data_IF_766519911681
#
_entry.id   IF_766519911681
#
_cell.length_a   1.000
_cell.length_b   1.000
_cell.length_c   1.000
_cell.angle_alpha   90.00
_cell.angle_beta   90.00
_cell.angle_gamma   90.00
#
_symmetry.space_group_name_H-M   'P 1'
#
loop_
_entity.id
_entity.type
_entity.pdbx_description
1 polymer ?
#
# COMPACT_ATOMS: atom_id res chain seq x y z
N UNK A 1 21.88 -37.11 27.62
CA UNK A 1 20.88 -36.43 27.95
C UNK A 1 21.58 -35.12 28.15
N UNK A 2 21.75 -33.84 26.78
CA UNK A 2 22.32 -32.92 26.73
C UNK A 2 21.39 -31.68 26.71
N UNK A 3 20.98 -30.71 28.08
CA UNK A 3 19.96 -29.87 28.00
C UNK A 3 20.92 -28.47 27.52
N UNK A 4 20.84 -28.08 26.33
CA UNK A 4 21.46 -26.90 25.45
C UNK A 4 20.22 -25.96 25.54
N UNK A 5 19.98 -25.97 26.63
CA UNK A 5 19.22 -24.10 26.36
C UNK A 5 20.28 -23.16 27.18
N UNK A 6 20.08 -22.41 25.81
CA UNK A 6 21.31 -21.57 25.40
C UNK A 6 19.87 -20.74 25.05
N UNK A 7 19.47 -19.93 25.77
CA UNK A 7 18.98 -18.53 25.22
C UNK A 7 19.35 -17.82 24.61
N UNK A 8 19.87 -17.64 22.92
CA UNK A 8 20.40 -16.62 22.93
C UNK A 8 19.97 -15.44 23.23
N UNK A 9 19.30 -14.70 24.30
CA UNK A 9 18.87 -13.61 24.78
C UNK A 9 19.57 -13.39 25.99
N UNK A 10 20.45 -14.58 26.34
CA UNK A 10 21.15 -13.78 27.79
C UNK A 10 22.53 -13.26 27.39
N UNK A 11 23.04 -12.87 25.56
CA UNK A 11 23.52 -12.06 25.40
C UNK A 11 23.41 -10.61 25.47
N UNK A 12 22.06 -10.32 25.42
CA UNK A 12 21.83 -9.13 25.52
C UNK A 12 21.36 -8.55 27.27
N UNK A 13 21.91 -9.67 28.18
CA UNK A 13 21.49 -9.43 29.77
C UNK A 13 22.99 -8.85 30.16
N UNK A 14 24.02 -9.36 29.54
CA UNK A 14 25.56 -8.58 29.71
C UNK A 14 25.27 -7.08 29.08
N UNK A 15 24.91 -6.78 30.06
CA UNK A 15 24.58 -4.86 29.13
C UNK A 15 25.71 -3.94 29.74
N UNK A 16 26.94 -4.03 30.11
CA UNK A 16 28.25 -3.59 30.78
C UNK A 16 29.17 -3.81 30.13
N UNK A 17 29.03 -4.11 28.65
CA UNK A 17 30.16 -3.70 27.86
C UNK A 17 29.67 -3.02 26.62
N UNK A 18 30.30 -1.35 26.66
CA UNK A 18 29.75 -1.09 25.19
C UNK A 18 30.12 -1.42 24.04
N UNK A 19 29.89 -2.56 23.42
CA UNK A 19 30.06 -3.13 22.47
C UNK A 19 30.21 -1.72 20.81
N UNK A 20 31.33 -1.23 21.04
CA UNK A 20 31.76 -0.40 19.90
C UNK A 20 31.58 -0.71 17.89
N UNK A 21 30.36 0.08 17.22
CA UNK A 21 29.78 -0.67 16.56
C UNK A 21 30.87 -0.33 15.48
N UNK A 22 31.03 -1.19 14.37
CA UNK A 22 32.11 -1.15 13.51
C UNK A 22 32.20 0.29 12.74
N UNK A 23 33.64 0.88 12.68
CA UNK A 23 34.22 1.72 12.91
C UNK A 23 33.85 2.99 11.33
N UNK A 24 33.47 1.45 10.28
CA UNK A 24 32.60 1.95 8.93
C UNK A 24 31.57 2.46 8.97
N UNK A 25 30.84 1.10 9.90
CA UNK A 25 28.97 1.53 10.09
C UNK A 25 28.66 3.09 10.69
N UNK A 26 29.29 2.87 11.60
CA UNK A 26 29.22 4.40 12.51
C UNK A 26 29.73 5.17 11.28
N UNK A 27 30.77 5.46 10.83
CA UNK A 27 31.22 6.64 10.19
C UNK A 27 30.04 6.53 8.87
N UNK A 28 29.81 5.67 8.56
CA UNK A 28 28.50 5.87 7.23
C UNK A 28 27.30 6.41 7.78
N UNK A 29 26.76 6.08 8.96
CA UNK A 29 25.40 6.33 9.51
C UNK A 29 25.69 7.80 9.95
N UNK A 30 26.91 8.37 10.36
CA UNK A 30 27.22 9.46 10.56
C UNK A 30 27.09 10.52 9.64
N UNK A 31 27.94 10.21 8.43
CA UNK A 31 27.15 10.95 7.07
C UNK A 31 25.79 10.89 6.85
N UNK A 32 25.43 9.87 6.75
CA UNK A 32 23.89 10.08 6.61
C UNK A 32 22.95 10.96 7.46
N UNK A 33 23.21 10.93 8.78
CA UNK A 33 22.64 11.89 9.69
C UNK A 33 23.00 13.24 9.52
N UNK A 34 23.99 13.43 9.04
CA UNK A 34 24.34 14.74 9.24
C UNK A 34 24.36 15.47 7.50
N UNK A 35 24.04 14.49 6.42
CA UNK A 35 23.42 14.74 5.40
C UNK A 35 21.80 15.21 5.75
N UNK A 36 21.29 14.17 6.68
CA UNK A 36 19.90 14.54 6.98
C UNK A 36 19.48 15.49 7.34
N UNK A 37 20.50 16.28 8.48
CA UNK A 37 20.31 17.68 9.00
C UNK A 37 20.51 18.57 8.19
N UNK A 38 21.44 18.46 7.50
CA UNK A 38 21.00 19.67 6.51
C UNK A 38 20.64 19.83 5.38
N UNK A 39 19.67 19.17 5.42
CA UNK A 39 18.43 19.13 4.18
C UNK A 39 17.77 20.40 4.49
N UNK A 40 17.39 21.55 3.73
CA UNK A 40 16.27 22.28 4.27
C UNK A 40 15.13 21.66 4.66
N UNK A 41 14.74 22.61 5.64
CA UNK A 41 12.96 21.85 6.00
C UNK A 41 12.49 22.25 4.51
N UNK A 42 11.55 20.72 3.74
CA UNK A 42 10.61 21.33 2.95
C UNK A 42 9.26 21.01 3.35
N UNK A 43 8.90 22.10 4.00
CA UNK A 43 7.51 22.60 4.36
C UNK A 43 7.12 23.69 3.04
N UNK A 44 7.10 23.05 2.13
CA UNK A 44 6.48 23.90 1.17
C UNK A 44 6.34 23.66 -0.44
N UNK A 45 5.25 22.79 -1.18
CA UNK A 45 5.39 22.87 -2.53
C UNK A 45 5.73 23.70 -3.71
N UNK A 46 7.23 23.38 -3.72
CA UNK A 46 7.57 24.19 -5.08
C UNK A 46 7.39 23.39 -6.20
N UNK A 47 6.63 23.88 -7.11
CA UNK A 47 6.37 23.60 -8.71
C UNK A 47 8.25 23.95 -9.56
N UNK A 48 8.32 22.89 -9.78
CA UNK A 48 9.77 22.39 -10.71
C UNK A 48 9.47 23.35 -11.71
N UNK A 49 10.39 24.75 -12.03
CA UNK A 49 10.57 25.32 -13.49
C UNK A 49 11.60 25.69 -13.24
N UNK A 50 12.50 24.95 -14.00
CA UNK A 50 14.09 25.14 -14.89
C UNK A 50 15.11 25.31 -14.05
N UNK A 51 15.70 23.85 -14.50
CA UNK A 51 17.37 24.42 -14.49
C UNK A 51 18.10 23.88 -12.82
N UNK A 52 18.52 23.12 -12.75
CA UNK A 52 19.32 22.87 -11.66
C UNK A 52 20.59 21.96 -12.11
N UNK A 53 21.63 22.51 -12.42
CA UNK A 53 22.69 21.59 -13.65
C UNK A 53 23.85 21.15 -12.63
N UNK A 54 23.36 21.52 -11.33
CA UNK A 54 24.48 21.43 -10.62
C UNK A 54 24.33 19.61 -9.26
N UNK A 55 23.22 18.66 -9.67
CA UNK A 55 23.11 18.07 -8.49
C UNK A 55 23.74 17.15 -9.83
N UNK A 56 23.48 17.21 -10.98
CA UNK A 56 24.09 16.33 -11.94
C UNK A 56 25.62 15.20 -12.01
N UNK A 57 26.34 15.78 -11.11
CA UNK A 57 27.42 15.62 -11.42
C UNK A 57 28.00 14.86 -9.81
N UNK A 58 27.38 14.37 -9.02
CA UNK A 58 27.70 13.42 -7.79
C UNK A 58 27.03 11.94 -8.02
N UNK A 59 26.15 11.46 -9.15
CA UNK A 59 25.75 10.64 -9.08
C UNK A 59 26.60 9.75 -10.60
N UNK A 60 27.92 10.13 -10.76
CA UNK A 60 28.50 9.20 -11.86
C UNK A 60 28.76 7.89 -11.68
N UNK A 61 27.65 6.94 -10.90
CA UNK A 61 27.80 5.34 -11.45
C UNK A 61 26.60 5.87 -12.59
N UNK A 62 26.80 4.38 -13.53
CA UNK A 62 26.18 4.33 -15.13
C UNK A 62 24.63 4.72 -14.65
N UNK A 63 23.87 5.38 -14.68
CA UNK A 63 22.74 5.14 -14.47
C UNK A 63 21.96 3.92 -15.12
N UNK A 64 21.84 2.79 -14.72
CA UNK A 64 20.46 2.01 -14.98
C UNK A 64 19.17 2.72 -15.11
N UNK A 65 19.08 3.20 -16.19
CA UNK A 65 17.58 3.92 -16.14
C UNK A 65 16.68 3.92 -14.87
N UNK A 66 16.09 4.27 -14.26
CA UNK A 66 15.38 3.93 -13.23
C UNK A 66 13.90 4.26 -14.28
N UNK A 67 13.51 3.58 -15.11
CA UNK A 67 12.46 3.76 -14.98
C UNK A 67 11.53 3.16 -13.83
N UNK A 68 10.92 3.96 -13.74
CA UNK A 68 9.63 3.77 -12.89
C UNK A 68 9.65 2.11 -12.89
N UNK A 69 9.24 1.74 -11.82
CA UNK A 69 9.41 0.09 -11.71
C UNK A 69 7.90 -0.24 -12.55
N UNK A 70 7.54 -0.64 -13.96
CA UNK A 70 6.47 -0.71 -14.71
C UNK A 70 6.01 -1.79 -14.03
N UNK A 71 4.90 -2.51 -13.46
CA UNK A 71 4.13 -3.66 -12.93
C UNK A 71 4.59 -4.31 -13.59
N UNK A 72 5.58 -5.32 -12.83
CA UNK A 72 5.41 -6.40 -13.48
C UNK A 72 4.88 -7.83 -13.83
N UNK A 73 3.60 -7.45 -13.33
CA UNK A 73 2.06 -8.07 -13.40
C UNK A 73 1.37 -7.33 -13.35
N UNK A 74 0.38 -7.45 -14.61
CA UNK A 74 -0.98 -6.57 -14.35
C UNK A 74 -1.90 -7.93 -14.53
N UNK A 75 -3.00 -7.27 -13.75
CA UNK A 75 -4.20 -8.04 -13.36
C UNK A 75 -5.21 -7.96 -14.79
N UNK A 76 -5.56 -9.56 -15.24
CA UNK A 76 -5.96 -9.37 -16.35
C UNK A 76 -7.62 -10.52 -15.81
N UNK A 77 -8.45 -9.45 -15.96
CA UNK A 77 -10.12 -10.10 -15.19
C UNK A 77 -10.88 -10.93 -16.77
N UNK A 78 -11.03 -12.39 -16.48
CA UNK A 78 -12.33 -12.99 -17.03
C UNK A 78 -13.68 -12.22 -16.63
N UNK A 79 -14.63 -11.72 -16.99
CA UNK A 79 -15.91 -11.49 -16.83
C UNK A 79 -16.77 -11.72 -17.42
N UNK A 80 -17.92 -12.01 -17.29
CA UNK A 80 -19.05 -12.82 -17.62
C UNK A 80 -19.64 -11.94 -18.73
N UNK A 81 -19.59 -10.55 -19.03
CA UNK A 81 -20.14 -9.07 -20.49
C UNK A 81 -19.25 -8.37 -19.81
N UNK A 82 -17.75 -8.28 -21.18
CA UNK A 82 -16.65 -7.70 -21.11
C UNK A 82 -17.41 -6.04 -21.12
N UNK A 83 -18.40 -5.77 -22.37
CA UNK A 83 -18.60 -4.61 -22.43
C UNK A 83 -19.61 -4.01 -21.59
N UNK A 84 -20.15 -4.92 -20.55
CA UNK A 84 -20.71 -4.62 -19.34
C UNK A 84 -19.31 -3.72 -18.26
N UNK A 85 -19.04 -4.53 -18.21
CA UNK A 85 -17.79 -4.72 -17.35
C UNK A 85 -17.55 -3.02 -17.37
N UNK A 86 -16.44 -2.75 -18.77
CA UNK A 86 -15.99 -1.89 -19.36
C UNK A 86 -16.71 -0.56 -18.98
N UNK A 87 -18.20 -0.42 -18.94
CA UNK A 87 -18.84 0.50 -18.81
C UNK A 87 -18.73 0.88 -17.21
N UNK A 88 -19.46 -0.44 -16.42
CA UNK A 88 -19.22 -0.27 -14.98
C UNK A 88 -17.42 0.18 -14.40
N UNK A 89 -17.16 -0.07 -14.53
CA UNK A 89 -15.58 0.54 -14.19
C UNK A 89 -15.35 1.64 -14.76
N UNK A 90 -16.02 2.04 -16.03
CA UNK A 90 -15.90 3.73 -16.13
C UNK A 90 -16.52 4.32 -14.93
N UNK A 91 -18.04 4.18 -15.22
CA UNK A 91 -18.54 4.76 -14.13
C UNK A 91 -18.47 4.89 -12.86
N UNK A 92 -18.11 3.46 -12.08
CA UNK A 92 -17.99 2.87 -10.91
C UNK A 92 -16.69 3.55 -10.62
N UNK A 93 -15.94 3.29 -10.80
CA UNK A 93 -14.41 3.39 -10.66
C UNK A 93 -13.35 4.31 -11.23
N UNK A 94 -14.23 4.96 -12.26
CA UNK A 94 -13.25 5.79 -12.77
C UNK A 94 -11.80 5.84 -13.83
N UNK A 95 -12.25 4.46 -14.13
CA UNK A 95 -11.13 3.89 -15.41
C UNK A 95 -11.62 4.32 -17.16
N UNK A 96 -10.62 4.83 -17.32
CA UNK A 96 -10.72 5.02 -18.71
C UNK A 96 -10.14 4.12 -19.81
N UNK A 97 -11.34 3.53 -20.47
CA UNK A 97 -10.78 2.21 -21.80
C UNK A 97 -9.48 3.43 -22.50
N UNK A 98 -8.34 2.25 -23.18
CA UNK A 98 -7.35 2.73 -23.29
C UNK A 98 -7.44 1.91 -25.23
N UNK A 99 -7.60 2.46 -26.00
CA UNK A 99 -7.51 2.00 -27.28
C UNK A 99 -9.00 1.16 -27.22
N UNK A 100 -9.15 0.27 -28.66
CA UNK A 100 -10.27 -0.23 -29.01
C UNK A 100 -10.70 -1.67 -28.61
N UNK A 101 -11.35 -2.30 -28.07
CA UNK A 101 -11.21 -3.50 -27.63
C UNK A 101 -11.30 -4.36 -28.83
N UNK A 102 -10.55 -5.54 -28.68
CA UNK A 102 -9.94 -6.51 -29.26
C UNK A 102 -11.60 -7.62 -29.59
N UNK A 103 -12.32 -7.39 -30.63
CA UNK A 103 -13.42 -8.11 -30.76
C UNK A 103 -12.84 -9.24 -31.32
N UNK A 104 -13.82 -10.48 -31.09
CA UNK A 104 -13.36 -12.27 -31.70
C UNK A 104 -14.57 -12.18 -32.34
N UNK A 105 -14.32 -13.60 -33.80
CA UNK A 105 -15.03 -13.71 -34.67
C UNK A 105 -16.79 -13.54 -33.88
N UNK A 106 -16.99 -14.41 -32.63
CA UNK A 106 -18.09 -15.18 -32.19
C UNK A 106 -18.79 -13.57 -31.57
N UNK A 107 -17.75 -12.62 -31.68
CA UNK A 107 -19.08 -11.07 -30.90
C UNK A 107 -18.13 -10.87 -29.41
N UNK A 108 -17.44 -11.61 -29.07
CA UNK A 108 -16.63 -11.78 -27.43
C UNK A 108 -15.80 -10.57 -27.34
N UNK A 109 -15.03 -9.96 -26.07
CA UNK A 109 -13.70 -9.49 -26.47
C UNK A 109 -13.26 -10.13 -25.60
N UNK A 110 -12.28 -10.32 -26.57
CA UNK A 110 -10.87 -10.85 -26.12
C UNK A 110 -9.59 -10.59 -24.93
N UNK A 111 -10.14 -9.11 -25.46
CA UNK A 111 -9.29 -8.02 -24.71
C UNK A 111 -10.15 -7.03 -24.78
N UNK A 112 -9.92 -6.17 -23.75
CA UNK A 112 -9.67 -4.46 -23.65
C UNK A 112 -8.42 -4.49 -22.33
N UNK A 113 -7.98 -2.63 -22.57
CA UNK A 113 -7.41 -2.22 -21.80
C UNK A 113 -7.89 -0.84 -21.02
N UNK A 114 -8.06 -0.75 -19.52
CA UNK A 114 -8.64 -0.21 -18.91
C UNK A 114 -7.31 0.68 -17.91
N UNK A 115 -7.67 2.33 -18.24
CA UNK A 115 -6.26 2.51 -17.28
C UNK A 115 -7.51 2.74 -15.54
N UNK A 116 -6.76 2.68 -15.09
CA UNK A 116 -7.18 2.98 -13.65
C UNK A 116 -6.34 3.41 -12.31
N UNK A 117 -6.65 4.60 -12.08
CA UNK A 117 -6.16 5.41 -10.90
C UNK A 117 -4.29 5.43 -11.25
N UNK A 118 -4.06 5.72 -12.28
CA UNK A 118 -2.46 5.42 -12.47
C UNK A 118 -2.06 4.09 -12.90
N UNK A 119 -2.64 2.90 -13.01
CA UNK A 119 -2.30 1.90 -13.17
C UNK A 119 -3.23 1.39 -14.50
N UNK A 120 -2.88 -0.08 -14.72
CA UNK A 120 -3.51 -0.61 -15.80
C UNK A 120 -4.19 -1.75 -15.49
N UNK A 121 -5.36 -2.08 -15.77
CA UNK A 121 -6.40 -3.31 -15.98
C UNK A 121 -6.64 -3.80 -16.95
N UNK A 122 -6.28 -5.08 -17.66
CA UNK A 122 -7.20 -6.10 -18.82
C UNK A 122 -8.14 -6.93 -17.79
N UNK A 123 -8.71 -6.34 -19.13
CA UNK A 123 -10.28 -7.70 -19.31
C UNK A 123 -10.36 -8.26 -20.72
N UNK A 124 -11.10 -9.60 -20.69
CA UNK A 124 -11.74 -9.87 -21.30
C UNK A 124 -12.86 -11.18 -20.84
N UNK A 125 -13.73 -11.33 -21.90
CA UNK A 125 -15.15 -11.93 -22.03
C UNK A 125 -14.33 -13.63 -21.47
N UNK A 126 -15.22 -13.95 -20.66
CA UNK A 126 -14.93 -15.52 -20.26
C UNK A 126 -15.14 -16.50 -21.93
N UNK A 127 -14.37 -17.26 -21.86
CA UNK A 127 -13.63 -18.38 -22.47
C UNK A 127 -13.47 -19.98 -22.04
N UNK A 128 -14.55 -20.14 -21.22
CA UNK A 128 -14.85 -21.57 -20.55
C UNK A 128 -13.80 -22.56 -21.44
N UNK A 129 -13.82 -22.72 -22.63
CA UNK A 129 -13.29 -23.66 -23.45
C UNK A 129 -12.22 -23.78 -23.42
N UNK A 130 -10.85 -22.15 -22.98
CA UNK A 130 -10.29 -22.43 -22.35
C UNK A 130 -9.61 -22.55 -20.99
N UNK A 131 -10.25 -22.37 -20.23
CA UNK A 131 -10.13 -22.70 -18.86
C UNK A 131 -11.06 -20.96 -18.30
N UNK A 132 -11.28 -20.21 -18.99
CA UNK A 132 -11.17 -18.61 -18.45
C UNK A 132 -12.34 -18.04 -18.12
N UNK A 133 -12.45 -18.20 -16.93
CA UNK A 133 -14.06 -18.04 -15.89
C UNK A 133 -13.86 -16.52 -15.51
N UNK A 134 -14.92 -16.05 -15.15
CA UNK A 134 -15.56 -15.22 -14.30
C UNK A 134 -15.69 -16.08 -12.94
N UNK A 135 -15.06 -14.80 -11.71
CA UNK A 135 -15.47 -15.43 -10.24
C UNK A 135 -16.79 -16.56 -9.87
N UNK A 136 -16.87 -17.23 -9.05
CA UNK A 136 -18.06 -18.08 -9.00
C UNK A 136 -18.48 -17.65 -8.08
N UNK A 137 -19.77 -17.16 -7.82
CA UNK A 137 -20.30 -16.49 -6.59
C UNK A 137 -19.38 -16.80 -4.90
N UNK A 138 -19.18 -16.03 -4.57
CA UNK A 138 -18.82 -16.37 -3.15
C UNK A 138 -16.99 -17.08 -3.28
N UNK A 139 -16.73 -17.30 -4.68
CA UNK A 139 -15.16 -18.01 -4.72
C UNK A 139 -14.13 -16.89 -5.14
N UNK A 140 -13.61 -16.00 -4.44
CA UNK A 140 -12.59 -15.25 -5.02
C UNK A 140 -11.48 -15.56 -4.27
N UNK A 141 -10.66 -15.91 -5.34
CA UNK A 141 -8.95 -16.17 -4.86
C UNK A 141 -8.04 -14.86 -5.18
N UNK A 142 -8.37 -14.23 -5.47
CA UNK A 142 -7.83 -12.64 -5.64
C UNK A 142 -8.54 -11.50 -5.26
N UNK A 143 -7.81 -10.02 -4.39
CA UNK A 143 -8.14 -9.24 -4.37
C UNK A 143 -7.73 -7.87 -5.14
N UNK A 144 -8.46 -6.99 -5.58
CA UNK A 144 -7.88 -5.98 -6.28
C UNK A 144 -7.80 -4.97 -4.99
N UNK A 145 -6.70 -4.35 -4.65
CA UNK A 145 -6.70 -3.05 -4.87
C UNK A 145 -6.57 -1.76 -5.24
N UNK A 146 -7.81 -1.15 -4.67
CA UNK A 146 -7.78 0.13 -5.33
C UNK A 146 -7.15 1.40 -4.60
N UNK A 147 -6.23 2.59 -4.68
CA UNK A 147 -6.21 3.39 -3.95
C UNK A 147 -7.37 4.71 -4.69
N UNK A 148 -7.56 5.23 -3.14
CA UNK A 148 -8.89 6.08 -3.66
C UNK A 148 -8.78 7.34 -2.82
N UNK A 149 -8.85 8.91 -3.38
CA UNK A 149 -8.72 9.92 -2.75
C UNK A 149 -9.97 9.84 -1.36
N UNK A 150 -11.08 9.26 -1.93
CA UNK A 150 -12.29 9.49 -0.72
C UNK A 150 -12.81 7.42 -0.84
N UNK A 151 -12.91 7.06 0.04
CA UNK A 151 -13.28 5.88 0.23
C UNK A 151 -14.31 5.70 0.08
N UNK A 152 -15.20 6.73 1.25
CA UNK A 152 -16.64 6.65 1.38
C UNK A 152 -17.68 7.22 0.23
N UNK A 153 -16.98 8.06 -0.43
CA UNK A 153 -17.43 8.60 -2.06
C UNK A 153 -17.46 7.49 -3.02
N UNK A 154 -16.02 6.63 -3.22
CA UNK A 154 -16.06 5.70 -3.76
C UNK A 154 -17.22 4.42 -3.40
N UNK A 155 -16.93 4.44 -2.62
CA UNK A 155 -18.06 2.75 -1.92
C UNK A 155 -19.31 3.46 -2.64
N UNK A 156 -19.88 4.21 -2.18
CA UNK A 156 -21.14 4.87 -2.38
C UNK A 156 -21.47 4.95 -4.09
N UNK A 157 -20.11 5.65 -4.81
CA UNK A 157 -20.98 5.56 -6.08
C UNK A 157 -20.49 3.73 -6.98
N UNK A 158 -19.68 3.60 -6.41
CA UNK A 158 -19.55 1.85 -6.60
C UNK A 158 -20.92 1.07 -6.00
N UNK A 159 -21.73 1.25 -4.93
CA UNK A 159 -23.03 1.04 -4.66
C UNK A 159 -23.91 1.36 -5.39
N UNK A 160 -24.21 2.79 -5.97
CA UNK A 160 -25.16 2.96 -7.07
C UNK A 160 -25.37 2.56 -8.27
N UNK A 161 -23.89 1.80 -8.86
CA UNK A 161 -23.61 1.01 -9.96
C UNK A 161 -23.87 -0.39 -9.90
N UNK A 162 -24.31 -1.02 -8.84
CA UNK A 162 -24.95 -2.16 -8.42
C UNK A 162 -24.19 -3.05 -8.12
N UNK A 163 -22.43 -2.62 -7.13
CA UNK A 163 -21.67 -2.91 -6.20
C UNK A 163 -21.84 -3.59 -5.04
N UNK A 164 -21.86 -5.35 -4.75
CA UNK A 164 -22.33 -5.58 -3.57
C UNK A 164 -21.26 -5.23 -2.05
N UNK A 165 -21.45 -4.49 -1.49
CA UNK A 165 -20.51 -4.36 -0.42
C UNK A 165 -20.47 -5.45 0.86
N UNK A 166 -19.05 -6.04 0.88
CA UNK A 166 -18.75 -7.17 1.60
C UNK A 166 -18.26 -6.30 3.17
N UNK A 167 -17.53 -4.90 2.93
CA UNK A 167 -17.27 -4.47 4.44
C UNK A 167 -17.59 -3.01 4.05
N UNK A 168 -18.44 -2.45 5.27
CA UNK A 168 -18.36 -0.97 5.22
C UNK A 168 -17.00 -0.37 5.34
N UNK A 169 -16.87 0.76 5.30
CA UNK A 169 -16.21 1.56 5.61
C UNK A 169 -15.30 1.71 7.22
N UNK A 170 -13.71 1.25 7.22
CA UNK A 170 -13.29 1.38 8.21
C UNK A 170 -11.58 1.71 8.29
N UNK A 171 -11.53 2.71 9.57
CA UNK A 171 -10.26 2.46 9.98
C UNK A 171 -9.25 1.61 10.04
N UNK A 172 -7.93 2.05 9.32
CA UNK A 172 -7.11 0.18 9.65
C UNK A 172 -5.62 1.07 9.26
N UNK A 173 -4.59 1.12 9.61
CA UNK A 173 -3.32 1.47 9.54
C UNK A 173 -3.53 2.75 9.20
N UNK A 174 -4.09 3.89 9.44
CA UNK A 174 -3.80 5.21 8.70
C UNK A 174 -4.46 5.32 7.42
N UNK A 175 -5.31 4.05 6.86
CA UNK A 175 -5.91 4.26 6.11
C UNK A 175 -7.88 4.34 6.49
N UNK A 176 -8.45 4.56 5.70
CA UNK A 176 -9.90 4.67 5.79
C UNK A 176 -10.40 3.49 4.48
N UNK A 177 -10.95 2.30 4.41
CA UNK A 177 -10.92 1.00 3.41
C UNK A 177 -12.57 0.70 3.89
N UNK A 178 -13.08 0.12 2.62
CA UNK A 178 -13.75 -0.73 2.25
C UNK A 178 -13.67 -1.95 1.33
N UNK A 179 -14.55 -2.72 1.18
CA UNK A 179 -14.70 -4.19 0.07
C UNK A 179 -15.90 -3.92 0.17
N UNK A 180 -15.65 -3.92 -1.68
CA UNK A 180 -16.81 -4.73 -2.62
C UNK A 180 -16.64 -5.40 -3.15
N UNK A 181 -17.36 -6.45 -3.85
CA UNK A 181 -17.97 -7.41 -5.15
C UNK A 181 -18.16 -6.25 -6.43
N UNK A 182 -17.76 -7.03 -7.50
CA UNK A 182 -18.27 -5.83 -8.51
C UNK A 182 -19.59 -6.46 -9.24
N UNK A 183 -20.33 -6.71 -10.09
CA UNK A 183 -21.19 -7.16 -10.62
C UNK A 183 -20.58 -8.37 -11.59
N UNK A 184 -19.19 -8.36 -11.93
CA UNK A 184 -18.69 -9.53 -12.33
C UNK A 184 -18.05 -10.38 -11.81
N UNK A 185 -18.23 -10.49 -10.56
CA UNK A 185 -17.90 -10.88 -9.60
C UNK A 185 -16.49 -10.91 -8.42
N UNK A 186 -15.67 -10.01 -9.15
CA UNK A 186 -14.33 -9.06 -8.95
C UNK A 186 -14.27 -8.99 -7.39
N UNK A 187 -13.57 -8.91 -6.77
CA UNK A 187 -13.12 -8.82 -5.05
C UNK A 187 -12.35 -7.45 -5.06
N UNK A 188 -12.87 -5.98 -4.74
CA UNK A 188 -12.09 -4.94 -4.68
C UNK A 188 -11.96 -4.60 -3.39
N UNK A 189 -10.91 -4.09 -2.95
CA UNK A 189 -10.37 -3.42 -1.80
C UNK A 189 -10.29 -1.49 -2.15
N UNK A 190 -11.01 -1.28 -1.60
CA UNK A 190 -11.15 0.50 -1.67
C UNK A 190 -10.21 0.79 -0.62
N UNK A 191 -8.91 2.23 -0.63
CA UNK A 191 -8.09 2.37 -0.19
C UNK A 191 -7.77 4.18 0.08
N UNK A 192 -8.45 4.79 0.91
CA UNK A 192 -8.31 6.17 1.08
C UNK A 192 -7.53 6.84 2.66
N UNK A 193 -7.16 7.84 2.06
CA UNK A 193 -6.75 8.34 3.21
C UNK A 193 -7.74 8.52 4.70
N UNK A 194 -7.16 8.19 6.33
CA UNK A 194 -8.20 8.04 6.97
C UNK A 194 -8.75 9.50 6.78
N UNK A 195 -10.01 9.10 8.00
CA UNK A 195 -11.29 10.63 8.17
C UNK A 195 -10.58 10.94 9.37
N UNK A 196 -9.99 9.98 10.47
CA UNK A 196 -9.98 10.44 11.61
C UNK A 196 -8.36 11.38 11.56
N UNK A 197 -8.18 11.90 12.85
CA UNK A 197 -7.19 12.92 12.78
C UNK A 197 -5.99 12.17 12.20
N UNK A 198 -5.12 13.27 11.26
CA UNK A 198 -4.21 12.60 10.56
C UNK A 198 -3.18 12.33 11.26
N UNK A 199 -2.45 11.03 10.87
CA UNK A 199 -1.46 10.45 11.60
C UNK A 199 -0.23 11.69 11.67
N UNK A 200 -0.30 12.28 12.27
CA UNK A 200 1.44 13.47 12.34
C UNK A 200 2.54 12.84 12.52
N UNK A 201 2.48 11.15 11.59
CA UNK A 201 3.37 10.36 11.45
C UNK A 201 4.01 10.70 9.67
N UNK A 202 5.28 11.21 9.29
CA UNK A 202 5.66 11.89 8.41
C UNK A 202 6.78 10.92 8.22
N UNK A 203 7.21 10.55 7.04
CA UNK A 203 8.28 10.01 6.30
C UNK A 203 9.31 10.38 6.95
N UNK A 204 10.00 8.76 7.84
CA UNK A 204 10.92 8.47 8.72
C UNK A 204 10.67 8.43 9.91
N UNK A 205 9.68 9.06 10.40
CA UNK A 205 8.97 8.84 11.68
C UNK A 205 8.44 7.09 12.21
N UNK A 206 9.08 6.76 13.44
CA UNK A 206 8.29 5.61 13.94
C UNK A 206 7.01 5.04 13.80
N UNK A 207 5.90 4.79 13.17
CA UNK A 207 4.78 4.81 13.36
C UNK A 207 4.30 3.71 14.09
N UNK A 208 5.07 3.13 14.36
CA UNK A 208 4.84 1.68 15.63
C UNK A 208 5.54 1.48 16.29
N UNK A 209 5.53 1.38 17.79
CA UNK A 209 6.67 0.46 18.54
C UNK A 209 5.62 -0.35 19.85
N UNK A 210 6.53 -1.54 19.61
CA UNK A 210 5.81 -2.67 20.56
C UNK A 210 6.61 -2.62 21.55
N UNK A 211 6.46 -2.35 23.25
CA UNK A 211 6.96 -2.53 23.94
C UNK A 211 6.37 -3.91 25.01
N UNK A 212 7.56 -5.10 25.28
CA UNK A 212 7.28 -5.90 25.75
C UNK A 212 7.53 -5.41 27.47
N UNK A 213 7.01 -5.91 28.35
CA UNK A 213 7.50 -5.47 29.50
C UNK A 213 6.60 -6.73 30.86
N UNK A 214 7.17 -7.34 31.80
CA UNK A 214 6.80 -8.11 32.48
C UNK A 214 5.39 -7.30 33.62
N UNK A 215 5.90 -6.09 33.83
CA UNK A 215 4.36 -5.57 34.31
C UNK A 215 4.26 -4.41 33.30
N UNK A 216 3.33 -4.46 33.13
CA UNK A 216 2.42 -3.11 31.79
C UNK A 216 1.81 -2.36 32.51
N UNK A 217 1.45 -2.10 33.88
CA UNK A 217 0.90 -1.19 34.59
C UNK A 217 1.93 -0.50 34.84
N UNK A 218 2.86 -0.54 35.25
CA UNK A 218 4.23 -0.28 35.40
C UNK A 218 4.93 0.49 34.63
N UNK A 219 5.01 -0.29 32.99
CA UNK A 219 5.68 0.22 32.31
C UNK A 219 4.74 1.38 31.62
N UNK A 220 3.12 1.42 31.65
CA UNK A 220 2.44 2.76 31.08
C UNK A 220 2.57 3.87 31.83
N UNK A 221 2.84 3.39 32.94
CA UNK A 221 2.79 4.42 34.20
C UNK A 221 4.39 5.34 34.01
N UNK A 222 5.59 4.51 34.06
CA UNK A 222 6.70 4.96 33.34
C UNK A 222 6.71 5.63 32.29
N UNK A 223 6.39 4.94 31.09
CA UNK A 223 6.11 6.00 29.72
C UNK A 223 5.05 6.86 29.55
N UNK A 224 4.02 6.92 30.60
CA UNK A 224 3.11 8.07 30.45
C UNK A 224 3.90 9.18 31.15
N UNK A 225 4.51 9.03 32.31
CA UNK A 225 5.52 10.08 33.19
C UNK A 225 6.34 10.06 32.36
N UNK A 226 7.33 9.39 31.67
CA UNK A 226 8.45 10.67 31.09
C UNK A 226 8.28 11.40 29.63
N UNK A 227 7.17 10.41 28.74
CA UNK A 227 7.15 10.67 27.36
C UNK A 227 5.65 11.13 27.26
N UNK A 228 4.87 11.97 28.25
CA UNK A 228 3.90 11.91 27.77
C UNK A 228 2.34 11.30 27.23
N UNK A 229 2.91 9.68 27.39
CA UNK A 229 2.10 8.96 26.47
C UNK A 229 0.73 8.66 27.53
N UNK A 230 -0.66 8.27 26.51
CA UNK A 230 -1.73 8.16 26.85
C UNK A 230 -1.79 6.49 26.29
N UNK A 231 -2.04 5.66 27.72
CA UNK A 231 -2.23 3.94 27.71
C UNK A 231 -3.77 4.20 27.65
N UNK A 232 -4.44 3.59 26.63
CA UNK A 232 -5.88 2.73 26.71
C UNK A 232 -5.68 1.17 27.25
N UNK A 233 -6.11 1.19 28.20
CA UNK A 233 -6.57 0.09 28.72
C UNK A 233 -7.34 -1.00 28.01
N UNK A 234 -8.05 -0.63 27.29
CA UNK A 234 -8.80 -1.65 26.23
C UNK A 234 -8.14 -2.29 25.08
N UNK A 235 -7.10 -1.75 25.05
CA UNK A 235 -6.61 -1.84 23.58
C UNK A 235 -5.11 -3.50 24.08
N UNK A 236 -5.95 -4.42 24.99
CA UNK A 236 -5.22 -5.18 25.24
C UNK A 236 -5.01 -6.44 24.29
#
# INVERSE_FOLDING_TARGET
>A
MINNNHDPLTVLADADLPVSPDPQFAARLRARLESALTLPNRTQGVVMTGTDTAISELNSEPAAATSSPRPAAVPYLAVPDARAAIAWYTEALGAVQVGEPIVMDDGRIGHAELSLAGGVLYLADEFPEMGLKAPAPQANSVSLMLHVTDTDAALNRARRHGAQVQREPYENYGSRNATIIDPSGHRWMLSGPSTGVPALIQHGDVGYVSVWAPDPDKAAAFYGHVLGWIYDPAAR
#
